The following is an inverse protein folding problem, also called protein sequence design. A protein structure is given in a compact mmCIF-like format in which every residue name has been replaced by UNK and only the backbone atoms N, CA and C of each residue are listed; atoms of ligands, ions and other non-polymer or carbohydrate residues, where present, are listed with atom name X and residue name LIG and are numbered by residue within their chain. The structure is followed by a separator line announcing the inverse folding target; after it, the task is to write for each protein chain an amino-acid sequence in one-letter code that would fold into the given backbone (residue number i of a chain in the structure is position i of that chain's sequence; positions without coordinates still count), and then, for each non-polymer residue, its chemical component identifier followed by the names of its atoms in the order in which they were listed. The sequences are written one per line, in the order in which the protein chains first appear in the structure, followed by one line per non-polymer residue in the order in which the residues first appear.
data_IF_215424189269
#
_entry.id   IF_215424189269
#
_cell.length_a   1.000
_cell.length_b   1.000
_cell.length_c   1.000
_cell.angle_alpha   90.00
_cell.angle_beta   90.00
_cell.angle_gamma   90.00
#
_symmetry.space_group_name_H-M   'P 1'
#
loop_
_entity.id
_entity.type
_entity.pdbx_description
1 polymer ?
#
# COMPACT_ATOMS: atom_id res chain seq x y z
N UNK A 1 7.95 8.41 -10.67
CA UNK A 1 8.07 8.37 -12.13
C UNK A 1 6.77 7.30 -12.56
N UNK A 2 7.16 6.88 -13.64
CA UNK A 2 5.59 6.57 -14.12
C UNK A 2 5.09 5.29 -13.59
N UNK A 3 5.67 4.58 -12.90
CA UNK A 3 5.04 3.48 -12.03
C UNK A 3 4.29 3.85 -10.82
N UNK A 4 4.68 4.82 -9.88
CA UNK A 4 4.28 5.23 -9.00
C UNK A 4 2.88 5.96 -9.55
N UNK A 5 3.13 6.89 -10.62
CA UNK A 5 1.50 7.14 -11.08
C UNK A 5 0.63 5.97 -11.95
N UNK A 6 0.64 5.15 -12.43
CA UNK A 6 0.42 4.10 -12.71
C UNK A 6 -0.36 3.20 -11.15
N UNK A 7 0.49 3.16 -10.31
CA UNK A 7 0.05 2.39 -8.99
C UNK A 7 -0.58 3.15 -8.13
N UNK A 8 -0.59 4.53 -8.43
CA UNK A 8 -2.18 5.58 -8.00
C UNK A 8 -3.34 5.22 -8.77
N UNK A 9 -3.03 5.81 -10.00
CA UNK A 9 -3.94 5.46 -11.54
C UNK A 9 -4.89 4.46 -11.04
N UNK A 10 -3.98 2.84 -10.51
CA UNK A 10 -4.58 1.50 -10.53
C UNK A 10 -5.63 1.68 -9.06
N UNK A 11 -4.69 2.33 -8.14
CA UNK A 11 -5.86 2.18 -7.00
C UNK A 11 -6.59 4.00 -7.11
N UNK A 12 -6.74 4.65 -7.82
CA UNK A 12 -8.06 5.61 -7.62
C UNK A 12 -9.07 5.20 -7.78
N UNK A 13 -9.99 4.47 -8.32
CA UNK A 13 -11.06 3.91 -7.77
C UNK A 13 -11.50 3.54 -6.52
N UNK A 14 -10.43 3.28 -5.80
CA UNK A 14 -10.40 2.59 -4.63
C UNK A 14 -10.23 3.35 -3.54
N UNK A 15 -9.65 4.41 -4.08
CA UNK A 15 -9.28 5.60 -2.87
C UNK A 15 -10.77 6.50 -2.87
N UNK A 16 -11.70 6.54 -4.20
CA UNK A 16 -12.73 7.20 -3.93
C UNK A 16 -13.78 6.38 -3.69
N UNK A 17 -14.03 4.72 -3.16
CA UNK A 17 -15.10 3.93 -2.88
C UNK A 17 -15.17 3.95 -1.73
N UNK A 18 -16.74 3.81 -1.18
CA UNK A 18 -16.52 3.90 0.72
C UNK A 18 -15.51 2.61 1.07
N UNK A 19 -15.18 2.94 2.18
CA UNK A 19 -14.11 1.77 2.40
C UNK A 19 -15.24 0.68 2.96
N UNK A 20 -15.09 -1.05 2.42
CA UNK A 20 -15.56 -1.96 2.33
C UNK A 20 -15.19 -2.28 3.72
N UNK A 21 -16.64 -2.58 4.43
CA UNK A 21 -16.33 -3.47 6.18
C UNK A 21 -16.02 -4.48 6.30
N UNK A 22 -15.96 -5.27 5.38
CA UNK A 22 -15.28 -6.73 5.09
C UNK A 22 -13.47 -6.34 4.72
N UNK A 23 -13.16 -6.02 4.58
CA UNK A 23 -11.78 -6.22 4.61
C UNK A 23 -11.26 -4.32 5.34
N UNK A 24 -11.70 -4.00 6.07
CA UNK A 24 -11.50 -2.88 7.31
C UNK A 24 -11.30 -3.57 8.39
N UNK A 25 -10.10 -3.36 9.04
CA UNK A 25 -9.55 -3.90 10.52
C UNK A 25 -9.82 -2.22 11.04
N UNK A 26 -10.29 -2.72 12.35
CA UNK A 26 -10.81 -1.81 12.84
C UNK A 26 -10.15 -2.03 14.36
N UNK A 27 -9.04 -1.22 14.74
CA UNK A 27 -8.41 -1.24 16.38
C UNK A 27 -8.81 0.16 16.77
N UNK A 28 -9.44 -0.44 18.53
CA UNK A 28 -9.62 0.84 19.09
C UNK A 28 -8.74 0.80 20.57
N UNK A 29 -7.75 1.61 20.84
CA UNK A 29 -7.29 1.91 21.65
C UNK A 29 -7.83 2.99 22.60
N UNK A 30 -7.84 2.89 23.37
CA UNK A 30 -8.10 4.08 24.84
C UNK A 30 -8.58 5.55 24.33
N UNK A 31 -9.38 5.47 23.67
CA UNK A 31 -9.95 6.83 22.79
C UNK A 31 -9.48 6.97 21.47
N UNK A 32 -8.69 6.28 21.02
CA UNK A 32 -8.06 6.41 19.24
C UNK A 32 -9.02 5.08 19.00
N UNK A 33 -8.98 5.26 17.53
CA UNK A 33 -9.56 4.52 16.43
C UNK A 33 -8.82 4.30 15.18
N UNK A 34 -8.56 3.58 14.61
CA UNK A 34 -7.19 3.09 13.64
C UNK A 34 -8.39 2.25 13.34
N UNK A 35 -8.75 2.68 11.94
CA UNK A 35 -8.68 1.66 10.86
C UNK A 35 -8.22 1.48 9.58
N UNK A 36 -7.73 0.11 9.14
CA UNK A 36 -6.59 -0.01 7.91
C UNK A 36 -7.48 -0.73 7.06
N UNK A 37 -7.45 -0.88 5.85
CA UNK A 37 -7.95 -1.15 4.91
C UNK A 37 -7.00 -1.82 3.75
N UNK A 38 -6.78 -3.24 3.74
CA UNK A 38 -5.70 -3.30 2.82
C UNK A 38 -6.37 -3.83 1.13
N UNK A 39 -5.76 -3.40 0.37
CA UNK A 39 -6.04 -3.48 -0.83
C UNK A 39 -5.01 -3.72 -2.15
N UNK A 40 -5.26 -5.46 -2.34
CA UNK A 40 -3.96 -5.90 -3.29
C UNK A 40 -4.67 -6.23 -4.76
N UNK A 41 -3.81 -5.42 -5.80
CA UNK A 41 -4.06 -5.73 -7.09
C UNK A 41 -3.03 -6.70 -7.90
N UNK A 42 -2.75 -7.12 -8.49
CA UNK A 42 -1.58 -8.28 -9.31
C UNK A 42 -1.47 -7.08 -10.31
N UNK A 43 0.03 -7.07 -10.23
CA UNK A 43 0.68 -5.69 -11.26
C UNK A 43 0.61 -6.11 -12.81
N UNK A 44 -0.14 -6.85 -13.87
CA UNK A 44 -0.87 -7.60 -14.36
C UNK A 44 -1.77 -6.17 -14.83
N UNK A 45 -2.48 -5.64 -13.69
CA UNK A 45 -3.36 -4.81 -13.78
C UNK A 45 -2.72 -3.12 -13.51
N UNK A 46 -1.53 -2.82 -13.72
CA UNK A 46 -0.57 -2.03 -13.97
C UNK A 46 -0.89 -1.55 -15.41
N UNK A 47 -1.57 -0.29 -15.88
CA UNK A 47 -1.18 0.26 -17.38
C UNK A 47 0.01 0.94 -17.72
N UNK A 48 0.82 0.18 -18.20
CA UNK A 48 2.22 1.11 -18.61
C UNK A 48 2.97 -0.46 -18.94
N UNK A 49 4.37 0.06 -19.39
CA UNK A 49 5.56 -0.76 -19.58
C UNK A 49 6.25 -0.86 -18.61
N UNK A 50 6.03 -1.78 -17.51
CA UNK A 50 6.88 -2.01 -15.92
C UNK A 50 8.15 -3.02 -16.78
N UNK A 51 8.22 -3.58 -17.38
CA UNK A 51 9.53 -5.05 -17.58
C UNK A 51 10.71 -4.67 -16.99
N UNK A 52 11.14 -3.54 -16.53
CA UNK A 52 12.24 -3.02 -16.02
C UNK A 52 12.02 -3.97 -14.82
N UNK A 53 10.63 -4.16 -14.04
CA UNK A 53 10.17 -5.11 -12.91
C UNK A 53 9.76 -6.28 -13.21
N UNK A 54 10.77 -7.03 -13.71
CA UNK A 54 10.28 -8.51 -14.69
C UNK A 54 10.05 -9.69 -12.99
N UNK A 55 10.00 -9.09 -12.02
CA UNK A 55 10.04 -9.62 -10.67
C UNK A 55 8.67 -9.18 -9.56
N UNK A 56 7.76 -7.92 -10.41
CA UNK A 56 6.52 -7.55 -9.74
C UNK A 56 6.13 -8.30 -9.93
N UNK A 57 4.98 -8.63 -9.14
CA UNK A 57 3.78 -9.80 -9.02
C UNK A 57 2.42 -9.36 -8.83
N UNK A 58 2.73 -8.79 -7.59
CA UNK A 58 1.46 -7.47 -6.71
C UNK A 58 1.92 -6.27 -6.17
N UNK A 59 0.68 -5.73 -6.02
CA UNK A 59 0.92 -4.06 -5.59
C UNK A 59 0.29 -4.02 -4.62
N UNK A 60 0.49 -3.15 -3.62
CA UNK A 60 -0.50 -3.18 -2.30
C UNK A 60 -0.65 -1.49 -1.98
N UNK A 61 -2.21 -1.53 -1.62
CA UNK A 61 -2.67 0.10 -1.60
C UNK A 61 -3.32 -0.25 0.04
N UNK A 62 -2.89 0.26 1.47
CA UNK A 62 -2.91 0.55 3.01
C UNK A 62 -3.48 1.75 3.08
N UNK A 63 -5.16 2.19 3.58
CA UNK A 63 -6.00 2.84 3.94
C UNK A 63 -5.61 3.01 5.21
N UNK A 64 -4.83 4.21 5.92
CA UNK A 64 -4.98 3.83 7.37
C UNK A 64 -5.52 5.17 7.94
N UNK A 65 -6.92 4.97 8.58
CA UNK A 65 -7.21 6.15 8.98
C UNK A 65 -7.35 5.43 10.66
N UNK A 66 -6.80 7.12 11.20
CA UNK A 66 -6.82 7.18 12.15
C UNK A 66 -7.53 8.26 12.67
N UNK A 67 -8.24 8.31 13.93
CA UNK A 67 -8.73 9.35 14.67
C UNK A 67 -8.88 9.34 15.64
N UNK A 68 -8.28 10.11 16.81
CA UNK A 68 -8.57 10.47 18.30
C UNK A 68 -9.13 11.21 18.75
N UNK A 69 -9.32 11.32 19.74
CA UNK A 69 -10.50 11.70 20.52
C UNK A 69 -10.08 13.45 20.54
N UNK A 70 -10.59 14.60 20.59
CA UNK A 70 -10.60 15.78 20.26
C UNK A 70 -9.40 16.06 19.37
N UNK A 71 -8.98 15.18 18.29
CA UNK A 71 -7.86 15.34 17.29
C UNK A 71 -8.41 15.41 16.05
N UNK A 72 -8.17 16.01 14.93
CA UNK A 72 -8.50 16.06 13.25
C UNK A 72 -8.33 14.71 13.05
N UNK A 73 -9.23 13.79 12.45
CA UNK A 73 -9.07 12.27 11.78
C UNK A 73 -7.99 12.53 10.85
N UNK A 74 -7.18 11.88 10.96
CA UNK A 74 -5.86 11.96 9.80
C UNK A 74 -6.36 10.49 8.80
N UNK A 75 -5.93 10.79 7.51
CA UNK A 75 -6.12 9.65 6.44
C UNK A 75 -4.88 9.61 5.67
N UNK A 76 -4.38 8.28 5.81
CA UNK A 76 -2.97 8.43 5.01
C UNK A 76 -3.17 7.34 3.90
N UNK A 77 -2.49 6.92 3.08
CA UNK A 77 -2.72 6.32 2.46
C UNK A 77 -0.92 5.68 1.75
N UNK A 78 -0.79 4.24 2.15
CA UNK A 78 0.67 3.54 1.42
C UNK A 78 0.78 2.70 0.56
N UNK A 79 1.84 2.84 -0.47
CA UNK A 79 1.61 1.86 -1.47
C UNK A 79 3.21 1.22 -1.39
N UNK A 80 2.50 -0.44 -1.86
CA UNK A 80 3.98 -1.32 -1.75
C UNK A 80 4.16 -1.97 -2.91
N UNK A 81 4.99 -2.59 -3.41
CA UNK A 81 5.01 -3.52 -3.91
C UNK A 81 5.45 -4.83 -3.77
N UNK A 82 5.47 -6.01 -4.48
CA UNK A 82 5.80 -7.27 -4.18
C UNK A 82 5.89 -8.13 -5.27
N UNK A 83 7.10 -8.91 -4.80
CA UNK A 83 7.18 -10.31 -5.93
C UNK A 83 6.44 -11.11 -5.83
N UNK A 84 6.09 -11.80 -4.66
CA UNK A 84 4.85 -12.52 -4.66
C UNK A 84 3.75 -12.62 -4.62
N UNK A 85 2.46 -13.37 -5.41
CA UNK A 85 1.16 -13.00 -5.33
C UNK A 85 0.85 -13.01 -3.80
N UNK A 86 -0.28 -11.79 -3.35
CA UNK A 86 -1.08 -11.62 -2.10
C UNK A 86 -2.04 -10.98 -2.29
N UNK A 87 -2.47 -11.86 -0.97
CA UNK A 87 -3.98 -11.61 -0.90
C UNK A 87 -4.33 -10.81 -0.09
N UNK A 88 -5.05 -9.36 0.37
CA UNK A 88 -5.53 -8.85 1.06
C UNK A 88 -5.28 -8.81 2.79
N UNK A 89 -5.30 -9.75 3.20
CA UNK A 89 -5.34 -10.84 4.54
C UNK A 89 -3.94 -10.60 4.48
N UNK A 90 -2.88 -11.59 3.98
CA UNK A 90 -1.40 -11.76 3.30
C UNK A 90 -0.32 -10.51 3.94
N UNK A 91 -1.03 -9.43 2.71
CA UNK A 91 -0.43 -8.22 2.90
C UNK A 91 -0.74 -7.46 3.88
N UNK A 92 -1.75 -7.40 4.42
CA UNK A 92 -2.23 -6.73 6.12
C UNK A 92 -1.31 -7.41 7.07
N UNK A 93 -1.56 -8.80 7.02
CA UNK A 93 -0.74 -9.38 8.09
C UNK A 93 1.25 -8.90 7.69
N UNK A 94 1.60 -9.03 6.68
CA UNK A 94 3.21 -9.02 6.41
C UNK A 94 2.99 -7.81 7.05
N UNK A 95 2.19 -6.56 6.37
CA UNK A 95 2.43 -4.92 6.76
C UNK A 95 2.56 -4.84 8.36
N UNK A 96 1.72 -5.73 9.19
CA UNK A 96 1.60 -5.58 10.60
C UNK A 96 2.93 -6.48 11.00
N UNK A 97 3.21 -7.45 10.44
CA UNK A 97 4.89 -8.30 11.03
C UNK A 97 5.49 -7.22 10.28
N UNK A 98 6.13 -6.75 10.28
CA UNK A 98 6.99 -6.02 9.29
C UNK A 98 7.02 -4.85 10.21
N UNK A 99 5.78 -3.50 10.88
CA UNK A 99 5.94 -2.81 11.68
C UNK A 99 6.24 -3.25 13.03
N UNK A 100 6.36 -4.87 13.48
CA UNK A 100 6.68 -5.24 14.90
C UNK A 100 8.20 -5.63 14.74
N UNK A 101 8.70 -5.67 13.90
CA UNK A 101 10.19 -5.68 13.73
C UNK A 101 11.20 -5.10 13.42
N UNK A 102 12.06 -4.31 14.25
CA UNK A 102 12.92 -3.14 13.87
C UNK A 102 13.66 -3.04 12.90
N UNK A 103 13.01 -1.80 12.17
CA UNK A 103 13.57 -0.78 10.79
C UNK A 103 14.14 -1.67 9.34
N UNK A 104 13.41 -1.55 8.45
CA UNK A 104 13.18 -1.48 7.21
C UNK A 104 12.51 -0.58 6.40
N UNK A 105 12.89 0.56 5.89
CA UNK A 105 12.89 0.91 4.25
C UNK A 105 10.88 1.00 3.71
N UNK A 106 10.39 2.20 4.15
CA UNK A 106 8.92 2.33 3.38
C UNK A 106 9.50 2.13 1.48
N UNK A 107 8.63 1.01 1.33
CA UNK A 107 9.07 0.95 -0.34
C UNK A 107 8.29 2.32 -0.99
N UNK A 108 7.73 3.43 -0.27
CA UNK A 108 8.06 4.65 -1.53
C UNK A 108 8.97 5.52 -0.90
N UNK A 109 10.34 5.22 -0.42
CA UNK A 109 11.42 5.59 0.54
C UNK A 109 12.58 4.64 -0.60
N UNK A 110 11.66 3.64 -0.83
CA UNK A 110 13.46 2.51 -1.80
C UNK A 110 12.76 3.35 -3.23
N UNK A 111 12.74 4.48 -3.48
CA UNK A 111 12.19 5.24 -4.51
C UNK A 111 12.31 4.33 -5.53
N UNK A 112 11.01 4.24 -6.53
CA UNK A 112 11.14 3.80 -7.66
C UNK A 112 12.06 3.72 -8.07
N UNK A 113 13.57 2.38 -8.84
CA UNK A 113 14.47 2.45 -9.08
C UNK A 113 13.95 2.95 -10.79
N UNK A 114 13.32 4.00 -10.94
CA UNK A 114 13.41 4.51 -12.46
C UNK A 114 14.42 5.06 -12.93
N UNK A 115 15.77 5.41 -12.36
CA UNK A 115 16.65 6.02 -11.95
C UNK A 115 17.76 5.32 -12.16
N UNK A 116 18.07 4.05 -11.70
CA UNK A 116 18.92 2.98 -11.13
C UNK A 116 19.72 2.02 -12.60
N UNK A 117 19.26 2.57 -13.35
CA UNK A 117 19.32 1.35 -14.71
C UNK A 117 19.87 2.47 -15.76
N UNK A 118 21.19 3.87 -15.62
CA UNK A 118 21.66 3.87 -16.56
C UNK A 118 22.87 2.82 -16.28
N UNK A 119 22.49 1.92 -17.13
CA UNK A 119 23.83 0.52 -17.55
C UNK A 119 24.51 1.71 -18.29
N UNK A 120 26.30 1.65 -18.46
CA UNK A 120 26.87 2.02 -19.59
C UNK A 120 27.60 0.88 -19.71
#
# INVERSE_FOLDING_TARGET
GKLAAAVQTAFAPHRRAPIEKTTCQIEKQKGRVEARTCHVLNASELEGDFSTWSGLTSIVMVENYRAAKGKESELEYRYYISSAELTPEQAGNAIRAHWGIESMHWILDVSMREDACQIY
#
